data_IF_887044834915
#
_entry.id   IF_887044834915
#
_cell.length_a   1.000
_cell.length_b   1.000
_cell.length_c   1.000
_cell.angle_alpha   90.00
_cell.angle_beta   90.00
_cell.angle_gamma   90.00
#
_symmetry.space_group_name_H-M   'P 1'
#
loop_
_entity.id
_entity.type
_entity.pdbx_description
1 polymer ?
#
# COMPACT_ATOMS: atom_id res chain seq x y z
N UNK A 1 -6.43 8.03 -10.38
CA UNK A 1 -6.38 6.91 -10.51
C UNK A 1 -7.45 5.83 -10.29
N UNK A 2 -6.78 4.52 -10.69
CA UNK A 2 -8.33 3.48 -10.37
C UNK A 2 -7.72 2.59 -9.04
N UNK A 3 -8.71 2.22 -8.24
CA UNK A 3 -8.38 1.29 -7.29
C UNK A 3 -7.13 -0.04 -7.92
N UNK A 4 -6.23 -0.38 -7.67
CA UNK A 4 -5.71 -1.47 -8.27
C UNK A 4 -5.82 -2.71 -6.90
N UNK A 5 -6.42 -3.98 -6.73
CA UNK A 5 -5.85 -5.01 -5.39
C UNK A 5 -4.28 -5.11 -5.67
N UNK A 6 -3.70 -5.26 -4.39
CA UNK A 6 -2.18 -5.15 -3.91
C UNK A 6 -1.88 -6.67 -2.93
N UNK A 7 -1.04 -7.18 -3.32
CA UNK A 7 -0.28 -8.08 -2.61
C UNK A 7 0.72 -7.35 -1.83
N UNK A 8 0.49 -7.16 -0.40
CA UNK A 8 1.53 -6.31 0.29
C UNK A 8 2.46 -7.38 0.59
N UNK A 9 4.21 -6.52 0.39
CA UNK A 9 5.13 -7.67 0.27
C UNK A 9 6.25 -7.13 1.57
N UNK A 10 6.28 -5.37 1.69
CA UNK A 10 7.22 -4.92 2.04
C UNK A 10 6.74 -3.83 2.60
N UNK A 11 7.26 -3.06 3.77
CA UNK A 11 7.69 -1.65 3.94
C UNK A 11 9.04 -1.37 3.85
N UNK A 12 8.85 0.01 3.28
CA UNK A 12 9.99 1.15 3.65
C UNK A 12 10.41 1.60 4.72
N UNK A 13 11.11 1.67 5.98
CA UNK A 13 11.14 2.17 7.00
C UNK A 13 11.54 4.03 6.55
N UNK A 14 12.25 3.89 5.62
CA UNK A 14 12.61 5.11 5.22
C UNK A 14 11.51 6.26 4.81
N UNK A 15 10.43 5.87 4.02
CA UNK A 15 9.62 7.11 3.46
C UNK A 15 8.16 6.31 4.05
N UNK A 16 8.19 5.85 5.31
CA UNK A 16 6.77 5.22 5.78
C UNK A 16 5.53 5.21 4.84
N UNK A 17 5.92 3.62 3.78
CA UNK A 17 5.35 3.10 2.76
C UNK A 17 5.25 1.96 2.92
N UNK A 18 4.04 1.20 2.50
CA UNK A 18 3.64 0.05 2.41
C UNK A 18 4.29 -0.08 0.77
N UNK A 19 4.63 -1.58 0.51
CA UNK A 19 5.26 -2.02 -0.42
C UNK A 19 4.32 -2.84 -1.19
N UNK A 20 3.62 -3.03 -2.25
CA UNK A 20 2.88 -4.48 -3.02
C UNK A 20 2.89 -4.28 -4.25
N UNK A 21 1.94 -5.73 -4.96
CA UNK A 21 2.47 -5.74 -6.18
C UNK A 21 0.83 -5.74 -6.44
N UNK A 22 0.63 -5.15 -7.79
CA UNK A 22 -1.08 -5.32 -8.24
C UNK A 22 -0.65 -6.61 -9.26
N UNK A 23 -2.28 -6.70 -9.62
CA UNK A 23 -2.58 -8.03 -11.01
C UNK A 23 -1.40 -8.56 -12.57
N UNK A 24 -1.07 -6.73 -12.70
CA UNK A 24 -0.27 -7.07 -12.83
C UNK A 24 1.49 -6.81 -13.01
N UNK A 25 1.98 -7.37 -11.65
CA UNK A 25 3.14 -7.81 -11.27
C UNK A 25 3.38 -6.15 -11.20
N UNK A 26 3.06 -5.00 -10.90
CA UNK A 26 3.79 -3.63 -11.20
C UNK A 26 3.79 -3.31 -9.60
N UNK A 27 5.17 -2.51 -9.09
CA UNK A 27 5.04 -1.95 -7.73
C UNK A 27 3.72 -0.59 -7.28
N UNK A 28 3.55 -1.05 -6.09
CA UNK A 28 2.77 0.05 -5.73
C UNK A 28 3.07 0.80 -4.87
N UNK A 29 3.51 1.23 -4.21
CA UNK A 29 4.06 2.00 -2.76
C UNK A 29 2.39 2.81 -2.37
N UNK A 30 2.27 2.37 -1.08
CA UNK A 30 1.26 3.19 -0.33
C UNK A 30 1.31 3.50 0.92
N UNK A 31 0.31 4.39 1.33
CA UNK A 31 0.34 4.54 2.83
C UNK A 31 -0.77 4.39 3.15
N UNK A 32 -1.33 3.36 4.74
CA UNK A 32 -2.65 3.74 5.40
C UNK A 32 -2.72 4.49 5.93
N UNK A 33 -4.06 5.02 6.16
CA UNK A 33 -4.81 6.13 7.56
C UNK A 33 -4.18 5.89 8.69
N UNK A 34 -3.80 6.48 9.54
CA UNK A 34 -3.63 6.37 10.85
C UNK A 34 -4.92 5.39 11.47
N UNK A 35 -5.05 4.77 12.23
CA UNK A 35 -6.00 3.87 13.49
C UNK A 35 -6.54 5.25 14.29
N UNK A 36 -7.60 5.17 14.90
CA UNK A 36 -8.21 5.97 15.89
C UNK A 36 -7.41 6.06 17.14
N UNK A 37 -6.72 5.29 17.18
CA UNK A 37 -5.60 5.39 18.78
C UNK A 37 -4.21 5.86 17.66
N UNK A 38 -4.17 6.49 16.59
CA UNK A 38 -2.95 6.78 15.94
C UNK A 38 -2.16 6.08 15.64
N UNK A 39 -1.79 4.61 15.68
CA UNK A 39 -1.08 3.60 15.44
C UNK A 39 -1.04 3.46 14.20
N UNK A 40 -0.24 3.09 13.93
CA UNK A 40 -0.27 2.15 12.19
C UNK A 40 0.02 0.95 12.31
N UNK A 41 -0.70 -0.12 11.05
CA UNK A 41 -0.66 -1.30 11.09
C UNK A 41 0.44 -2.28 11.65
N UNK A 42 0.85 -3.28 12.36
CA UNK A 42 1.84 -3.59 12.31
C UNK A 42 2.32 -4.61 10.86
N UNK A 43 3.70 -5.13 10.82
CA UNK A 43 4.17 -5.82 9.40
C UNK A 43 3.15 -6.92 9.63
N UNK A 44 2.96 -7.96 10.80
CA UNK A 44 2.18 -9.04 10.58
C UNK A 44 0.93 -9.33 10.68
N UNK A 45 0.65 -8.00 10.45
CA UNK A 45 -0.87 -7.52 10.00
C UNK A 45 -0.95 -7.28 8.74
N UNK A 46 0.03 -6.81 7.82
CA UNK A 46 0.11 -6.75 6.64
C UNK A 46 0.32 -7.69 5.56
N UNK A 47 1.78 -8.29 5.84
CA UNK A 47 2.23 -9.10 4.76
C UNK A 47 1.07 -9.93 4.50
N UNK A 48 1.30 -10.33 3.44
CA UNK A 48 0.32 -11.18 2.58
C UNK A 48 -0.83 -10.88 2.56
N UNK A 49 -1.53 -9.93 2.67
CA UNK A 49 -2.69 -9.65 2.48
C UNK A 49 -2.74 -8.94 0.84
N UNK A 50 -4.01 -8.90 0.70
CA UNK A 50 -4.65 -8.07 -0.46
C UNK A 50 -5.23 -6.45 0.26
N UNK A 51 -4.86 -5.92 -0.42
CA UNK A 51 -5.63 -4.66 -0.11
C UNK A 51 -6.24 -3.68 -1.06
N UNK A 52 -6.96 -2.98 -1.47
CA UNK A 52 -8.01 -1.97 -2.29
C UNK A 52 -6.52 -1.47 -1.95
N UNK A 53 -6.32 -0.63 -2.99
CA UNK A 53 -5.67 0.89 -2.91
C UNK A 53 -5.55 1.66 -4.45
N UNK A 54 -5.83 2.75 -3.95
CA UNK A 54 -6.36 3.70 -4.86
C UNK A 54 -4.70 4.35 -5.40
N UNK A 55 -4.28 4.63 -7.13
CA UNK A 55 -3.47 5.10 -7.46
C UNK A 55 -3.66 6.52 -7.93
N UNK A 56 -2.80 7.24 -7.10
CA UNK A 56 -2.70 8.44 -6.69
C UNK A 56 -1.51 9.23 -7.61
N UNK A 57 -0.61 8.27 -7.84
CA UNK A 57 0.37 8.81 -8.94
C UNK A 57 1.03 7.58 -9.71
N UNK A 58 1.80 8.34 -10.75
CA UNK A 58 2.15 7.24 -11.47
C UNK A 58 3.80 7.68 -11.96
N UNK A 59 4.95 6.97 -11.61
CA UNK A 59 6.21 7.03 -12.41
C UNK A 59 6.66 5.80 -13.41
N UNK A 60 7.37 6.12 -13.82
CA UNK A 60 7.94 5.28 -14.72
C UNK A 60 7.98 3.62 -14.73
N UNK A 61 8.62 3.51 -13.54
CA UNK A 61 8.93 1.69 -12.80
C UNK A 61 7.64 1.59 -11.67
N UNK A 62 7.11 2.10 -11.43
CA UNK A 62 6.30 1.99 -10.25
C UNK A 62 4.83 2.92 -10.42
N UNK A 63 4.18 2.70 -8.89
CA UNK A 63 2.94 3.18 -8.84
C UNK A 63 2.99 3.70 -7.33
N UNK A 64 2.36 5.20 -7.07
CA UNK A 64 1.83 5.77 -5.71
C UNK A 64 0.03 5.56 -5.44
N UNK A 65 0.02 5.33 -4.00
CA UNK A 65 -1.41 5.45 -3.61
C UNK A 65 -1.24 5.63 -2.07
N UNK A 66 -2.60 5.48 -1.93
CA UNK A 66 -3.08 5.26 -0.41
C UNK A 66 -4.29 4.13 -0.53
N UNK A 67 -4.03 3.47 0.50
CA UNK A 67 -4.53 2.18 0.82
C UNK A 67 -6.41 2.94 0.45
N UNK A 68 -7.41 2.29 0.09
CA UNK A 68 -9.07 2.20 -0.15
C UNK A 68 -9.58 2.58 1.36
N UNK A 69 -9.45 1.57 2.15
CA UNK A 69 -9.78 1.32 3.20
C UNK A 69 -9.14 1.50 4.38
N UNK A 70 -9.59 1.56 5.79
CA UNK A 70 -8.98 1.74 6.79
C UNK A 70 -8.32 -0.04 7.35
N UNK A 71 -7.23 0.16 8.15
CA UNK A 71 -6.49 -0.99 8.46
C UNK A 71 -5.94 -0.92 9.63
#
# INVERSE_FOLDING_TARGET
GTVQEVLVEGFNSSTGQWIGRTTQNRVLNFVTRPRPDGSAPAKEEMFGRYLPVRVTRAGPNSLAGECAIAV
#
